data_IF_326089329321
#
_entry.id   IF_326089329321
#
_cell.length_a   1.000
_cell.length_b   1.000
_cell.length_c   1.000
_cell.angle_alpha   90.00
_cell.angle_beta   90.00
_cell.angle_gamma   90.00
#
_symmetry.space_group_name_H-M   'P 1'
#
loop_
_entity.id
_entity.type
_entity.pdbx_description
1 polymer ?
#
# COMPACT_ATOMS: atom_id res chain seq x y z
N UNK A 1 -13.44 -15.20 20.92
CA UNK A 1 -13.22 -14.15 20.37
C UNK A 1 -13.13 -14.02 18.83
N UNK A 2 -13.72 -13.21 18.39
CA UNK A 2 -13.84 -13.00 16.75
C UNK A 2 -12.85 -12.52 16.10
N UNK A 3 -12.37 -13.25 15.01
CA UNK A 3 -10.82 -13.10 13.99
C UNK A 3 -10.64 -11.55 13.79
N UNK A 4 -9.51 -10.85 13.66
CA UNK A 4 -9.61 -9.27 13.42
C UNK A 4 -9.58 -9.64 12.17
N UNK A 5 -10.30 -8.28 11.51
CA UNK A 5 -10.71 -8.06 10.11
C UNK A 5 -9.22 -7.98 9.77
N UNK A 6 -9.03 -8.17 8.59
CA UNK A 6 -7.90 -7.63 7.79
C UNK A 6 -8.42 -7.63 5.79
N UNK A 7 -7.44 -6.73 5.84
CA UNK A 7 -7.82 -5.86 4.36
C UNK A 7 -6.56 -6.40 3.18
N UNK A 8 -6.49 -6.12 1.87
CA UNK A 8 -5.60 -6.01 0.98
C UNK A 8 -5.44 -4.99 0.29
N UNK A 9 -4.74 -4.06 0.17
CA UNK A 9 -4.40 -2.99 -0.65
C UNK A 9 -3.31 -2.79 -1.76
N UNK A 10 -3.78 -2.57 -2.83
CA UNK A 10 -2.89 -2.19 -4.18
C UNK A 10 -2.27 -0.95 -3.76
N UNK A 11 -1.00 -1.09 -3.63
CA UNK A 11 -0.47 0.38 -3.15
C UNK A 11 0.32 0.55 -4.69
N UNK A 12 -0.03 1.58 -5.51
CA UNK A 12 0.35 2.40 -7.00
C UNK A 12 1.67 2.77 -6.39
N UNK A 13 1.58 3.86 -5.32
CA UNK A 13 2.04 4.78 -5.24
C UNK A 13 1.73 6.13 -4.87
N UNK A 14 0.23 6.45 -5.65
CA UNK A 14 -0.06 7.63 -5.51
C UNK A 14 -0.47 8.08 -4.84
N UNK A 15 -1.04 9.12 -4.15
CA UNK A 15 -1.91 9.56 -2.86
C UNK A 15 -3.22 8.92 -2.80
N UNK A 16 -3.57 8.69 -3.71
CA UNK A 16 -5.56 8.19 -3.90
C UNK A 16 -5.10 6.55 -3.07
N UNK A 17 -4.19 5.70 -3.52
CA UNK A 17 -3.98 4.50 -2.77
C UNK A 17 -3.46 4.49 -1.49
N UNK A 18 -2.48 5.77 -0.94
CA UNK A 18 -1.93 5.93 0.17
C UNK A 18 -3.41 5.94 1.14
N UNK A 19 -3.86 7.46 0.85
CA UNK A 19 -5.07 7.72 1.40
C UNK A 19 -5.85 6.91 1.98
N UNK A 20 -6.85 5.79 0.64
CA UNK A 20 -7.59 4.89 0.72
C UNK A 20 -7.26 3.89 1.76
N UNK A 21 -5.85 3.33 1.83
CA UNK A 21 -5.29 2.18 2.99
C UNK A 21 -4.86 3.18 4.36
N UNK A 22 -4.37 4.22 4.13
CA UNK A 22 -4.65 5.31 5.62
C UNK A 22 -6.04 5.09 6.00
N UNK A 23 -6.83 5.29 5.49
CA UNK A 23 -8.77 5.58 6.06
C UNK A 23 -8.68 4.19 6.44
N UNK A 24 -8.79 3.25 5.83
CA UNK A 24 -9.10 1.54 6.22
C UNK A 24 -8.27 1.51 7.96
N UNK A 25 -6.57 1.88 7.68
CA UNK A 25 -6.14 1.28 8.75
C UNK A 25 -6.74 1.84 10.21
N UNK A 26 -6.92 3.50 9.87
CA UNK A 26 -7.77 4.12 11.15
C UNK A 26 -9.33 4.06 11.26
N UNK A 27 -9.47 3.23 10.54
CA UNK A 27 -10.90 2.03 11.35
C UNK A 27 -10.37 1.19 12.62
N UNK A 28 -8.88 0.71 12.55
CA UNK A 28 -8.21 -0.43 13.34
C UNK A 28 -8.41 -1.41 12.48
N UNK A 29 -8.33 -1.58 11.08
CA UNK A 29 -8.36 -2.73 10.19
C UNK A 29 -6.88 -2.49 10.26
N UNK A 30 -6.20 -4.22 9.87
CA UNK A 30 -5.05 -4.19 9.49
C UNK A 30 -5.26 -4.38 8.02
N UNK A 31 -4.29 -3.72 7.43
CA UNK A 31 -4.43 -3.39 6.06
C UNK A 31 -2.70 -4.46 5.60
N UNK A 32 -2.64 -4.96 4.34
CA UNK A 32 -1.71 -5.40 4.07
C UNK A 32 -1.24 -5.19 2.55
N UNK A 33 -0.61 -3.85 2.53
CA UNK A 33 -0.23 -3.55 1.45
C UNK A 33 0.86 -4.09 0.18
N UNK A 34 0.56 -4.09 -1.10
CA UNK A 34 0.94 -4.84 -2.33
C UNK A 34 1.33 -3.55 -3.28
N UNK A 35 2.56 -3.80 -3.34
CA UNK A 35 3.07 -3.08 -4.60
C UNK A 35 3.33 -3.74 -6.06
N UNK A 36 3.09 -3.90 -7.00
CA UNK A 36 3.22 -4.61 -8.27
C UNK A 36 4.07 -4.09 -9.27
N UNK A 37 5.35 -4.51 -9.55
CA UNK A 37 6.00 -3.58 -10.38
C UNK A 37 6.62 -4.67 -11.86
N UNK A 38 5.28 -3.39 -12.18
CA UNK A 38 5.20 -3.63 -13.97
C UNK A 38 6.06 -3.27 -15.34
N UNK A 39 7.65 -2.47 -14.75
CA UNK A 39 8.17 -1.76 -15.24
C UNK A 39 7.95 -0.50 -16.04
N UNK A 40 6.43 -0.01 -15.70
CA UNK A 40 5.92 0.75 -16.38
C UNK A 40 5.87 2.11 -15.33
N UNK A 41 5.99 3.44 -15.67
CA UNK A 41 5.94 4.26 -15.00
C UNK A 41 6.61 4.18 -13.89
N UNK A 42 8.04 4.84 -14.16
CA UNK A 42 9.15 5.02 -13.65
C UNK A 42 9.98 6.01 -12.75
N UNK A 43 8.33 7.03 -12.22
CA UNK A 43 8.80 8.29 -11.73
C UNK A 43 9.28 8.20 -10.48
N UNK A 44 9.97 9.02 -9.98
CA UNK A 44 10.77 9.17 -9.09
C UNK A 44 10.12 9.22 -7.39
N UNK A 45 8.71 8.98 -7.84
CA UNK A 45 7.91 8.68 -6.62
C UNK A 45 7.73 7.45 -5.87
N UNK A 46 7.91 6.14 -6.95
CA UNK A 46 7.57 5.12 -6.76
C UNK A 46 8.68 4.53 -6.43
N UNK A 47 10.02 4.99 -6.49
CA UNK A 47 11.44 4.77 -5.61
C UNK A 47 10.99 4.91 -3.95
N UNK A 48 10.17 5.88 -3.46
CA UNK A 48 10.13 5.98 -1.73
C UNK A 48 9.27 4.88 -1.42
N UNK A 49 8.55 4.24 -1.99
CA UNK A 49 7.93 2.57 -1.42
C UNK A 49 8.75 1.66 -1.41
N UNK A 50 9.91 1.54 -2.71
CA UNK A 50 10.70 0.28 -2.84
C UNK A 50 11.81 0.91 -1.91
N UNK A 51 11.80 -0.27 -0.48
CA UNK A 51 13.23 0.22 0.19
C UNK A 51 14.26 -0.55 -0.60
N UNK A 52 15.30 -0.21 -0.99
CA UNK A 52 16.30 -0.60 -1.24
C UNK A 52 16.26 -2.49 -1.53
N UNK A 53 16.60 -2.84 -2.46
CA UNK A 53 16.87 -3.67 -3.41
C UNK A 53 18.24 -3.72 -3.39
N UNK A 54 18.91 -4.34 -2.15
CA UNK A 54 20.17 -4.88 -1.97
C UNK A 54 20.80 -5.21 -3.64
#
# INVERSE_FOLDING_TARGET
MSKPIKAVALISGGLDSMLAAKTVMEQGIHVEGINFFTGFCVEGHTHAIRGREK
#
